data_IF_777344153700
#
_entry.id   IF_777344153700
#
_cell.length_a   1.000
_cell.length_b   1.000
_cell.length_c   1.000
_cell.angle_alpha   90.00
_cell.angle_beta   90.00
_cell.angle_gamma   90.00
#
_symmetry.space_group_name_H-M   'P 1'
#
loop_
_entity.id
_entity.type
_entity.pdbx_description
1 polymer ?
#
# COMPACT_ATOMS: atom_id res chain seq x y z
N UNK A 1 1.45 -12.64 2.62
CA UNK A 1 1.98 -11.77 3.92
C UNK A 1 1.57 -10.07 4.08
N UNK A 2 1.23 -9.77 5.08
CA UNK A 2 0.60 -9.04 5.52
C UNK A 2 1.39 -8.15 7.06
N UNK A 3 1.58 -6.87 6.57
CA UNK A 3 1.80 -6.07 7.65
C UNK A 3 0.92 -5.14 8.08
N UNK A 4 0.58 -4.72 9.53
CA UNK A 4 -0.57 -3.76 10.11
C UNK A 4 0.54 -2.44 10.55
N UNK A 5 0.01 -1.46 10.29
CA UNK A 5 0.03 0.13 10.60
C UNK A 5 -0.54 0.92 10.96
N UNK A 6 0.12 1.84 12.13
CA UNK A 6 -0.74 3.25 12.06
C UNK A 6 -0.59 4.28 11.63
N UNK A 7 -1.71 5.08 11.31
CA UNK A 7 -1.47 6.51 11.05
C UNK A 7 -2.57 7.33 11.03
N UNK A 8 -2.05 8.64 11.45
CA UNK A 8 -3.24 10.26 12.18
C UNK A 8 -3.52 10.56 11.29
N UNK A 9 -5.31 10.38 10.41
CA UNK A 9 -6.04 11.17 9.59
C UNK A 9 -7.08 11.64 10.16
N UNK A 10 -6.90 12.88 9.89
CA UNK A 10 -7.78 14.00 10.58
C UNK A 10 -7.70 14.06 12.18
N UNK A 11 -6.69 13.73 12.47
CA UNK A 11 -6.46 14.11 13.88
C UNK A 11 -6.87 12.41 15.08
N UNK A 12 -7.10 11.75 14.16
CA UNK A 12 -7.60 10.08 14.39
C UNK A 12 -7.05 9.04 14.47
N UNK A 13 -5.99 8.47 14.73
CA UNK A 13 -5.31 7.11 14.81
C UNK A 13 -6.10 5.77 14.30
N UNK A 14 -5.82 5.46 13.11
CA UNK A 14 -6.39 5.00 12.17
C UNK A 14 -5.81 3.72 11.94
N UNK A 15 -6.10 2.05 11.77
CA UNK A 15 -5.11 1.23 11.99
C UNK A 15 -5.67 0.76 10.63
N UNK A 16 -4.24 -0.07 9.99
CA UNK A 16 -4.60 0.20 8.52
C UNK A 16 -3.36 -1.23 8.22
N UNK A 17 -3.62 -2.05 7.08
CA UNK A 17 -3.08 -3.15 6.11
C UNK A 17 -2.40 -2.80 5.23
N UNK A 18 -1.07 -3.35 5.02
CA UNK A 18 -0.29 -3.36 4.01
C UNK A 18 -0.16 -5.03 3.59
N UNK A 19 -0.91 -5.26 2.50
CA UNK A 19 -0.46 -6.26 1.69
C UNK A 19 0.05 -6.63 0.26
N UNK A 20 0.56 -7.65 0.19
CA UNK A 20 0.74 -7.89 -1.71
C UNK A 20 -0.49 -9.03 -2.12
N UNK A 21 -0.67 -8.30 -2.97
CA UNK A 21 -2.48 -7.95 -3.53
C UNK A 21 -1.87 -9.38 -4.15
N UNK A 22 -2.76 -10.63 -3.98
CA UNK A 22 -2.65 -12.09 -4.99
C UNK A 22 -3.09 -11.47 -6.20
N UNK A 23 -2.48 -11.93 -7.68
CA UNK A 23 -3.85 -11.67 -8.84
C UNK A 23 -2.87 -12.29 -10.10
N UNK A 24 -3.20 -11.90 -10.85
CA UNK A 24 -2.48 -11.86 -12.54
C UNK A 24 -1.34 -10.87 -12.37
N UNK A 25 -1.05 -10.08 -11.75
CA UNK A 25 -0.11 -8.63 -11.62
C UNK A 25 0.74 -9.18 -10.51
N UNK A 26 1.79 -9.71 -9.83
CA UNK A 26 2.19 -10.41 -8.89
C UNK A 26 3.10 -9.32 -8.29
N UNK A 27 2.73 -8.22 -8.33
CA UNK A 27 3.53 -6.77 -7.98
C UNK A 27 2.70 -5.58 -7.66
N UNK A 28 1.66 -5.93 -6.43
CA UNK A 28 1.18 -4.99 -6.41
C UNK A 28 1.16 -5.09 -4.68
N UNK A 29 1.20 -3.81 -4.14
CA UNK A 29 0.68 -3.90 -2.49
C UNK A 29 -0.54 -2.96 -2.32
N UNK A 30 -1.24 -3.41 -1.93
CA UNK A 30 -2.77 -3.00 -1.49
C UNK A 30 -2.71 -2.72 0.12
N UNK A 31 -3.16 -1.44 0.44
CA UNK A 31 -3.50 -1.11 1.32
C UNK A 31 -4.93 -0.77 1.66
N UNK A 32 -5.12 -1.34 3.00
CA UNK A 32 -6.38 -1.23 3.71
C UNK A 32 -6.83 -0.92 4.87
N UNK A 33 -8.42 -0.37 5.28
CA UNK A 33 -8.46 -0.52 6.44
C UNK A 33 -8.79 -1.74 7.17
N UNK A 34 -8.09 -2.00 8.71
CA UNK A 34 -7.81 -3.08 9.29
C UNK A 34 -9.37 -3.36 9.63
N UNK A 35 -10.22 -3.07 10.11
CA UNK A 35 -11.46 -2.37 10.75
C UNK A 35 -12.48 -3.19 9.63
N UNK A 36 -12.46 -3.16 8.75
CA UNK A 36 -13.26 -3.22 7.32
C UNK A 36 -13.31 -4.01 5.88
N UNK A 37 -11.57 -4.16 6.14
CA UNK A 37 -10.84 -4.81 4.79
C UNK A 37 -10.67 -4.25 3.80
N UNK A 38 -11.62 -2.59 4.03
CA UNK A 38 -11.83 -1.53 2.60
C UNK A 38 -10.65 -1.09 2.14
N UNK A 39 -9.97 -1.49 0.53
CA UNK A 39 -9.41 -0.91 -0.10
C UNK A 39 -8.98 0.57 0.01
N UNK A 40 -7.86 1.10 0.21
CA UNK A 40 -7.64 2.41 0.18
C UNK A 40 -6.88 2.88 -1.38
N UNK A 41 -5.80 1.98 -1.16
CA UNK A 41 -4.68 2.35 -2.14
C UNK A 41 -4.18 0.99 -2.83
N UNK A 42 -3.76 1.32 -4.04
CA UNK A 42 -3.12 0.01 -4.62
C UNK A 42 -1.81 0.51 -5.44
N UNK A 43 -0.76 -0.02 -5.33
CA UNK A 43 0.38 0.41 -5.48
C UNK A 43 1.05 -0.58 -6.34
N UNK A 44 1.00 0.07 -7.71
CA UNK A 44 1.98 -0.97 -8.81
C UNK A 44 3.41 -1.02 -8.90
N UNK A 45 4.03 -1.94 -7.92
CA UNK A 45 5.38 -2.23 -8.12
C UNK A 45 6.31 -3.19 -9.64
N UNK A 46 5.18 -2.86 -10.85
CA UNK A 46 5.65 -3.82 -11.77
C UNK A 46 7.06 -3.25 -12.33
N UNK A 47 6.68 -1.89 -12.28
CA UNK A 47 8.15 -0.74 -12.63
C UNK A 47 9.50 -1.07 -11.99
N UNK A 48 9.35 -1.11 -10.83
CA UNK A 48 10.30 -2.21 -10.16
C UNK A 48 11.10 -2.93 -10.29
N UNK A 49 10.40 -4.08 -10.74
CA UNK A 49 10.89 -5.36 -11.27
C UNK A 49 11.71 -5.43 -12.95
N UNK A 50 11.92 -4.17 -13.55
CA UNK A 50 12.53 -4.63 -15.00
C UNK A 50 14.08 -4.33 -14.35
N UNK A 51 13.93 -3.60 -13.34
CA UNK A 51 16.06 -3.43 -12.78
C UNK A 51 16.12 -4.07 -12.05
N UNK A 52 15.48 -4.94 -11.10
CA UNK A 52 15.46 -6.01 -10.00
C UNK A 52 14.90 -7.39 -9.96
N UNK A 53 15.58 -7.67 -11.24
CA UNK A 53 15.64 -9.10 -10.92
C UNK A 53 16.56 -10.15 -9.51
N UNK A 54 16.51 -9.28 -8.96
CA UNK A 54 17.11 -9.63 -6.93
C UNK A 54 16.73 -9.30 -6.64
N UNK A 55 15.74 -8.65 -5.74
CA UNK A 55 14.99 -8.49 -4.62
C UNK A 55 13.55 -8.93 -4.33
N UNK A 56 13.09 -9.81 -4.86
CA UNK A 56 11.85 -10.60 -5.27
C UNK A 56 12.37 -11.42 -3.62
N UNK A 57 13.22 -11.02 -3.11
CA UNK A 57 13.86 -11.94 -1.75
C UNK A 57 13.35 -11.26 -0.71
N UNK A 58 13.00 -9.45 -0.27
CA UNK A 58 12.13 -9.19 0.57
C UNK A 58 10.79 -8.16 0.37
N UNK A 59 9.57 -9.33 0.50
CA UNK A 59 8.30 -8.81 0.47
C UNK A 59 8.17 -7.75 1.76
N UNK A 60 8.89 -8.05 2.62
CA UNK A 60 8.84 -6.88 3.68
C UNK A 60 8.93 -5.42 3.42
N UNK A 61 9.84 -4.89 2.89
CA UNK A 61 11.21 -4.12 2.07
C UNK A 61 9.39 -3.50 1.17
N UNK A 62 8.98 -4.04 0.34
CA UNK A 62 8.08 -3.81 -0.41
C UNK A 62 7.19 -3.27 -0.29
N UNK A 63 6.43 -3.88 0.31
CA UNK A 63 5.33 -3.44 1.70
C UNK A 63 5.57 -2.00 2.14
N UNK A 64 6.92 -2.48 3.22
CA UNK A 64 7.82 -0.86 4.00
C UNK A 64 7.79 0.31 3.30
N UNK A 65 8.25 0.10 1.74
CA UNK A 65 8.20 1.41 0.80
C UNK A 65 7.34 1.89 0.49
N UNK A 66 5.95 1.10 0.25
CA UNK A 66 4.38 1.38 -0.44
C UNK A 66 3.88 2.12 0.68
N UNK A 67 3.69 1.58 1.89
CA UNK A 67 3.69 2.11 3.36
C UNK A 67 3.95 4.02 3.29
N UNK A 68 5.42 3.76 3.08
CA UNK A 68 5.77 4.95 3.47
C UNK A 68 5.73 5.59 2.15
N UNK A 69 5.57 5.52 1.11
CA UNK A 69 5.24 6.35 -0.23
C UNK A 69 3.44 6.84 -0.34
N UNK A 70 2.79 5.98 0.36
CA UNK A 70 1.60 6.31 0.35
C UNK A 70 1.12 7.10 1.60
N UNK A 71 2.10 7.38 2.95
CA UNK A 71 1.79 8.48 3.76
C UNK A 71 2.89 9.69 3.13
N UNK A 72 3.82 9.68 2.45
CA UNK A 72 4.17 10.58 2.09
C UNK A 72 3.77 11.48 1.09
N UNK A 73 2.41 10.97 0.20
CA UNK A 73 2.23 11.71 -0.70
C UNK A 73 0.82 11.90 -0.61
N UNK A 74 0.30 11.13 0.74
CA UNK A 74 -1.28 11.24 1.43
C UNK A 74 -2.08 10.54 0.79
N UNK A 75 -2.06 9.45 -0.05
CA UNK A 75 -2.68 9.06 -0.55
C UNK A 75 -4.03 7.93 0.27
N UNK A 76 -3.51 7.89 1.13
CA UNK A 76 -4.62 7.27 2.26
C UNK A 76 -5.29 8.11 2.86
N UNK A 77 -5.35 9.38 2.92
CA UNK A 77 -6.26 10.92 3.28
C UNK A 77 -6.99 10.75 2.23
N UNK A 78 -6.19 10.94 0.84
CA UNK A 78 -6.88 11.17 -0.13
C UNK A 78 -8.11 10.10 -0.47
N UNK A 79 -7.77 9.02 0.00
CA UNK A 79 -8.72 7.96 -0.35
C UNK A 79 -9.91 7.94 0.53
N UNK A 80 -9.66 8.45 1.97
CA UNK A 80 -11.03 8.63 2.70
C UNK A 80 -11.88 9.95 2.21
N UNK A 81 -11.21 10.53 1.54
CA UNK A 81 -11.32 11.73 1.73
C UNK A 81 -12.98 11.79 0.26
N UNK A 82 -11.89 10.98 -1.00
CA UNK A 82 -12.81 11.31 -2.12
C UNK A 82 -13.38 9.97 -1.95
N UNK A 83 -13.66 8.97 -1.16
CA UNK A 83 -14.17 7.76 -1.10
C UNK A 83 -13.41 7.10 -2.25
N UNK A 84 -12.59 7.02 -3.06
CA UNK A 84 -12.44 6.55 -3.96
C UNK A 84 -10.80 5.88 -4.13
N UNK A 85 -10.13 4.59 -4.34
CA UNK A 85 -8.86 3.95 -4.67
C UNK A 85 -7.79 4.84 -4.96
N UNK A 86 -6.76 4.87 -4.33
CA UNK A 86 -5.66 5.63 -4.94
C UNK A 86 -4.98 5.06 -5.68
N UNK A 87 -4.67 4.65 -6.75
CA UNK A 87 -3.25 3.88 -7.83
C UNK A 87 -2.31 4.69 -8.03
N UNK A 88 -1.23 4.25 -7.67
CA UNK A 88 -0.03 5.01 -8.12
C UNK A 88 0.80 3.67 -8.54
N UNK A 89 2.03 3.99 -9.30
CA UNK A 89 3.16 3.42 -9.17
C UNK A 89 4.46 3.68 -8.24
N UNK A 90 4.76 2.18 -7.63
CA UNK A 90 5.59 2.09 -6.63
C UNK A 90 7.07 3.13 -7.15
#
# INVERSE_FOLDING_TARGET
>A
MIQSFEQTIGGKVTQLCASLGEGPTPHRVIISLADSAKTLVVLDASGLISTIKAEIEEPEKLIADAITKAQNEGLIERAIDTGTIQEAAL
#
